data_IF_461639707504
#
_entry.id   IF_461639707504
#
_cell.length_a   1.000
_cell.length_b   1.000
_cell.length_c   1.000
_cell.angle_alpha   90.00
_cell.angle_beta   90.00
_cell.angle_gamma   90.00
#
_symmetry.space_group_name_H-M   'P 1'
#
loop_
_entity.id
_entity.type
_entity.pdbx_description
1 polymer ?
#
# COMPACT_ATOMS: atom_id res chain seq x y z
N UNK A 1 12.41 -16.06 -12.56
CA UNK A 1 10.94 -16.49 -12.45
C UNK A 1 10.14 -15.29 -14.06
N UNK A 2 9.82 -16.07 -14.31
CA UNK A 2 9.20 -15.31 -15.92
C UNK A 2 8.11 -14.02 -15.46
N UNK A 3 7.88 -12.91 -16.30
CA UNK A 3 6.71 -12.44 -16.63
C UNK A 3 5.43 -12.68 -15.94
N UNK A 4 4.93 -13.81 -16.90
CA UNK A 4 3.70 -14.53 -16.96
C UNK A 4 3.45 -14.97 -15.04
N UNK A 5 4.20 -15.68 -14.66
CA UNK A 5 3.99 -16.21 -13.56
C UNK A 5 4.04 -14.94 -12.34
N UNK A 6 4.40 -13.72 -12.69
CA UNK A 6 4.08 -12.81 -11.37
C UNK A 6 2.74 -12.15 -11.77
N UNK A 7 2.56 -12.16 -13.30
CA UNK A 7 1.25 -11.43 -13.28
C UNK A 7 0.19 -12.31 -13.11
N UNK A 8 -0.22 -13.78 -13.30
CA UNK A 8 -0.69 -14.40 -12.60
C UNK A 8 -0.84 -14.28 -11.15
N UNK A 9 -0.34 -14.18 -10.18
CA UNK A 9 -0.41 -13.65 -8.75
C UNK A 9 -1.30 -13.04 -8.73
N UNK A 10 -0.85 -11.71 -9.11
CA UNK A 10 -1.84 -10.44 -9.13
C UNK A 10 -3.36 -10.60 -9.85
N UNK A 11 -3.33 -11.22 -11.02
CA UNK A 11 -4.56 -11.09 -11.63
C UNK A 11 -5.51 -11.42 -11.27
N UNK A 12 -5.28 -12.97 -10.60
CA UNK A 12 -6.16 -13.74 -10.13
C UNK A 12 -7.11 -13.27 -9.07
N UNK A 13 -6.72 -13.31 -8.13
CA UNK A 13 -6.93 -12.54 -6.89
C UNK A 13 -7.59 -10.51 -6.90
N UNK A 14 -6.96 -10.17 -8.22
CA UNK A 14 -7.36 -8.94 -8.70
C UNK A 14 -9.23 -8.97 -8.78
N UNK A 15 -9.59 -9.98 -9.92
CA UNK A 15 -10.39 -10.27 -10.50
C UNK A 15 -11.58 -10.85 -9.53
N UNK A 16 -11.09 -12.20 -8.93
CA UNK A 16 -12.02 -12.30 -7.47
C UNK A 16 -12.15 -11.31 -6.51
N UNK A 17 -11.97 -10.90 -6.08
CA UNK A 17 -12.29 -9.77 -5.17
C UNK A 17 -12.85 -8.32 -5.67
N UNK A 18 -12.64 -8.30 -6.89
CA UNK A 18 -13.05 -6.91 -7.93
C UNK A 18 -14.61 -7.76 -7.84
N UNK A 19 -15.11 -8.93 -8.26
CA UNK A 19 -16.46 -9.17 -8.26
C UNK A 19 -16.93 -9.54 -6.85
N UNK A 20 -16.44 -9.65 -5.91
CA UNK A 20 -16.87 -10.04 -4.73
C UNK A 20 -17.53 -8.01 -3.77
N UNK A 21 -16.60 -6.91 -4.53
CA UNK A 21 -16.56 -5.66 -4.21
C UNK A 21 -17.58 -5.30 -4.65
N UNK A 22 -17.64 -5.57 -6.34
CA UNK A 22 -18.87 -4.63 -6.63
C UNK A 22 -20.34 -5.49 -7.01
N UNK A 23 -20.35 -6.81 -5.86
CA UNK A 23 -21.60 -7.17 -5.44
C UNK A 23 -21.87 -6.49 -3.93
N UNK A 24 -20.61 -6.24 -3.09
CA UNK A 24 -21.21 -5.84 -1.88
C UNK A 24 -20.68 -4.44 -1.82
N UNK A 25 -20.43 -3.77 -2.47
CA UNK A 25 -21.00 -2.36 -3.26
C UNK A 25 -21.32 -2.15 -4.74
N UNK A 26 -22.41 -2.14 -4.52
CA UNK A 26 -23.19 -2.25 -6.20
C UNK A 26 -22.47 -0.22 -6.68
N UNK A 27 -22.53 -0.24 -8.37
CA UNK A 27 -22.56 0.74 -8.60
C UNK A 27 -23.87 0.76 -9.49
N UNK A 28 -24.11 2.59 -9.71
CA UNK A 28 -25.09 2.44 -10.42
C UNK A 28 -25.70 1.77 -12.03
N UNK A 29 -24.72 1.37 -12.40
CA UNK A 29 -24.54 0.91 -14.09
C UNK A 29 -23.94 -0.43 -14.38
N UNK A 30 -23.91 -1.54 -14.95
CA UNK A 30 -22.75 -2.46 -15.61
C UNK A 30 -21.23 -1.59 -16.31
N UNK A 31 -21.70 -0.73 -16.85
CA UNK A 31 -20.54 0.45 -17.34
C UNK A 31 -19.70 0.80 -16.33
N UNK A 32 -20.51 1.50 -15.92
CA UNK A 32 -19.72 2.30 -14.59
C UNK A 32 -18.86 0.99 -13.55
N UNK A 33 -19.89 0.14 -13.39
CA UNK A 33 -18.90 -1.51 -12.78
C UNK A 33 -17.82 -1.90 -13.38
N UNK A 34 -17.65 -1.63 -15.01
CA UNK A 34 -17.30 -2.55 -15.77
C UNK A 34 -15.99 -1.28 -15.85
N UNK A 35 -16.26 -0.11 -16.15
CA UNK A 35 -15.43 0.73 -15.79
C UNK A 35 -14.14 0.64 -14.88
N UNK A 36 -14.75 0.76 -13.36
CA UNK A 36 -14.37 0.41 -12.23
C UNK A 36 -13.52 -0.68 -12.06
N UNK A 37 -13.73 -1.53 -12.73
CA UNK A 37 -12.89 -2.74 -12.58
C UNK A 37 -11.53 -2.65 -13.69
N UNK A 38 -12.08 -1.79 -14.92
CA UNK A 38 -10.70 -1.66 -15.91
C UNK A 38 -9.76 -0.65 -15.31
N UNK A 39 -10.42 0.08 -14.33
CA UNK A 39 -8.78 1.10 -14.02
C UNK A 39 -8.71 0.31 -12.09
N UNK A 40 -9.17 -0.22 -11.94
CA UNK A 40 -8.98 -0.76 -10.45
C UNK A 40 -9.73 -0.21 -9.18
N UNK A 41 -10.83 1.18 -9.72
CA UNK A 41 -11.13 1.79 -8.54
C UNK A 41 -12.54 1.20 -7.91
N UNK A 42 -12.44 -0.20 -8.22
CA UNK A 42 -13.88 -1.00 -7.79
C UNK A 42 -13.66 -1.23 -5.62
N UNK A 43 -12.84 -0.79 -5.35
CA UNK A 43 -12.60 -0.55 -4.01
C UNK A 43 -10.95 0.23 -3.80
N UNK A 44 -10.88 1.02 -2.64
CA UNK A 44 -9.66 1.64 -2.59
C UNK A 44 -8.48 1.33 -2.63
N UNK A 45 -8.50 0.12 -2.13
CA UNK A 45 -6.79 -0.50 -2.19
C UNK A 45 -6.74 -0.97 -3.54
N UNK A 46 -7.45 -1.72 -4.26
CA UNK A 46 -7.37 -2.56 -5.22
C UNK A 46 -6.56 -1.98 -6.55
N UNK A 47 -6.63 -0.63 -6.75
CA UNK A 47 -5.73 -0.01 -7.75
C UNK A 47 -4.15 0.04 -7.66
N UNK A 48 -3.69 -0.58 -6.43
CA UNK A 48 -2.25 -0.77 -6.42
C UNK A 48 -2.07 -2.25 -6.67
N UNK A 49 -2.97 -3.16 -7.06
CA UNK A 49 -2.70 -4.16 -7.69
C UNK A 49 -2.18 -4.22 -9.16
N UNK A 50 -2.83 -3.26 -10.07
CA UNK A 50 -2.58 -2.81 -11.43
C UNK A 50 -1.45 -1.92 -11.40
N UNK A 51 -1.22 -1.10 -10.39
CA UNK A 51 0.00 -0.47 -10.48
C UNK A 51 1.57 -1.44 -10.43
N UNK A 52 1.47 -2.69 -9.45
CA UNK A 52 1.78 -3.54 -9.45
C UNK A 52 2.54 -4.21 -10.58
N UNK A 53 0.94 -4.10 -11.34
CA UNK A 53 1.45 -4.76 -12.52
C UNK A 53 1.82 -4.55 -14.18
N UNK A 54 1.84 -3.21 -14.01
CA UNK A 54 2.11 -2.01 -14.68
C UNK A 54 4.19 -2.05 -14.18
N UNK A 55 4.34 -2.26 -12.98
CA UNK A 55 5.96 -1.52 -12.76
C UNK A 55 6.41 -2.96 -12.89
N UNK A 56 5.37 -4.28 -12.99
CA UNK A 56 6.33 -6.16 -14.04
C UNK A 56 6.46 -5.89 -14.64
N UNK A 57 5.12 -5.24 -15.99
CA UNK A 57 5.74 -5.03 -16.90
C UNK A 57 6.94 -4.63 -17.38
N UNK A 58 6.97 -2.95 -17.12
CA UNK A 58 8.15 -1.98 -17.00
C UNK A 58 10.01 -2.58 -16.64
N UNK A 59 9.79 -3.87 -15.80
CA UNK A 59 10.98 -4.47 -15.13
C UNK A 59 12.10 -4.21 -16.18
N UNK A 60 11.97 -4.75 -17.24
CA UNK A 60 12.75 -5.06 -18.41
C UNK A 60 13.29 -3.46 -18.95
N UNK A 61 12.41 -2.37 -18.60
CA UNK A 61 12.98 -1.28 -19.52
C UNK A 61 13.66 -0.68 -18.02
N UNK A 62 13.29 -0.48 -16.79
CA UNK A 62 13.66 0.13 -15.56
C UNK A 62 15.10 -0.49 -15.21
N UNK A 63 15.79 -2.01 -15.53
CA UNK A 63 16.91 -2.12 -15.28
C UNK A 63 17.87 -1.33 -16.44
N UNK A 64 17.66 -1.26 -17.42
CA UNK A 64 17.95 -0.51 -18.52
C UNK A 64 18.56 0.80 -18.20
N UNK A 65 17.00 1.40 -17.75
CA UNK A 65 17.26 3.04 -17.29
C UNK A 65 17.98 3.10 -15.85
N UNK A 66 17.82 1.96 -15.21
CA UNK A 66 18.83 2.18 -13.71
C UNK A 66 19.98 2.45 -13.90
N UNK A 67 20.44 1.77 -15.14
CA UNK A 67 21.84 1.58 -15.30
C UNK A 67 22.55 2.61 -16.12
N UNK A 68 21.40 3.61 -16.81
CA UNK A 68 22.33 4.69 -17.00
C UNK A 68 21.39 6.19 -17.06
N UNK A 69 20.80 6.11 -16.77
CA UNK A 69 19.89 7.07 -15.65
C UNK A 69 19.44 7.44 -15.04
N UNK A 70 19.85 6.59 -13.84
CA UNK A 70 19.75 6.55 -12.33
C UNK A 70 18.45 7.83 -11.88
N UNK A 71 19.44 8.88 -11.85
CA UNK A 71 18.79 9.90 -11.03
C UNK A 71 17.50 10.31 -11.43
N UNK A 72 17.40 10.53 -13.32
CA UNK A 72 16.45 10.39 -13.73
C UNK A 72 15.02 9.17 -13.17
N UNK A 73 15.51 8.25 -13.16
CA UNK A 73 14.66 7.27 -12.26
C UNK A 73 14.08 7.55 -11.26
N UNK A 74 14.99 8.08 -9.95
CA UNK A 74 14.31 8.22 -8.93
C UNK A 74 13.72 9.56 -8.88
N UNK A 75 14.27 10.68 -9.09
CA UNK A 75 13.50 11.89 -9.63
C UNK A 75 11.77 11.51 -10.14
N UNK A 76 11.44 10.68 -10.50
CA UNK A 76 10.04 10.29 -11.35
C UNK A 76 8.80 10.24 -9.95
N UNK A 77 8.83 9.70 -9.38
CA UNK A 77 8.37 9.58 -8.20
C UNK A 77 7.86 10.96 -7.63
N UNK A 78 8.86 11.70 -6.69
CA UNK A 78 9.00 12.75 -6.06
C UNK A 78 8.68 14.35 -7.01
N UNK A 79 9.24 14.44 -8.62
CA UNK A 79 8.33 15.20 -9.49
C UNK A 79 6.98 14.80 -9.32
N UNK A 80 6.28 13.76 -9.16
CA UNK A 80 4.79 13.48 -9.86
C UNK A 80 4.00 13.87 -8.62
N UNK A 81 4.63 13.05 -7.24
CA UNK A 81 4.26 13.80 -6.10
C UNK A 81 4.10 15.29 -5.82
N UNK A 82 5.48 16.15 -5.87
CA UNK A 82 5.37 17.19 -5.94
C UNK A 82 4.51 18.38 -7.07
N UNK A 83 4.20 17.66 -8.22
CA UNK A 83 3.04 17.99 -8.88
C UNK A 83 1.91 18.55 -8.34
N UNK A 84 1.49 16.62 -7.74
CA UNK A 84 0.18 16.59 -7.31
C UNK A 84 0.16 17.28 -5.78
N UNK A 85 0.84 17.76 -5.30
CA UNK A 85 0.65 18.58 -3.87
C UNK A 85 0.03 20.22 -4.67
N UNK A 86 1.35 20.66 -5.59
CA UNK A 86 0.94 21.80 -6.15
C UNK A 86 -0.37 21.99 -6.99
N UNK A 87 -0.97 21.05 -7.42
CA UNK A 87 -2.36 20.66 -7.88
C UNK A 87 -3.01 21.37 -6.77
N UNK A 88 -2.80 20.23 -5.82
CA UNK A 88 -3.88 20.20 -4.39
C UNK A 88 -3.78 21.87 -3.91
N UNK A 89 -2.65 22.68 -4.02
CA UNK A 89 -2.76 23.77 -3.17
C UNK A 89 -3.34 24.78 -4.11
N UNK A 90 -3.24 24.36 -5.60
CA UNK A 90 -4.38 25.40 -6.52
C UNK A 90 -5.95 25.04 -6.33
N UNK A 91 -6.17 23.86 -5.86
CA UNK A 91 -7.36 23.78 -5.62
C UNK A 91 -7.63 23.00 -7.26
N UNK A 92 -6.52 22.42 -7.22
CA UNK A 92 -7.15 21.14 -8.78
C UNK A 92 -7.11 19.83 -8.57
N UNK A 93 -7.99 19.35 -8.23
CA UNK A 93 -8.75 17.67 -8.15
C UNK A 93 -7.78 16.84 -9.53
N UNK A 94 -7.63 16.00 -9.22
CA UNK A 94 -6.67 15.10 -10.26
C UNK A 94 -6.65 13.41 -9.38
N UNK A 95 -7.96 13.31 -10.25
CA UNK A 95 -8.95 12.47 -10.12
C UNK A 95 -8.00 11.06 -10.82
N UNK A 96 -8.19 9.50 -9.82
CA UNK A 96 -6.81 8.53 -10.37
C UNK A 96 -5.94 8.27 -10.97
N UNK A 97 -5.85 9.54 -10.19
CA UNK A 97 -3.64 9.38 -10.34
C UNK A 97 -3.01 8.55 -9.33
N UNK A 98 -3.83 7.69 -8.52
CA UNK A 98 -3.58 6.28 -7.68
C UNK A 98 -3.13 5.28 -8.73
N UNK A 99 -3.64 5.79 -9.40
CA UNK A 99 -3.64 4.22 -10.39
C UNK A 99 -2.38 4.35 -11.67
N UNK A 100 -1.63 5.42 -11.47
CA UNK A 100 -0.48 6.13 -12.16
C UNK A 100 1.00 5.16 -11.25
N UNK A 101 0.88 4.20 -12.26
CA UNK A 101 3.01 4.11 -11.43
C UNK A 101 3.57 4.93 -11.32
N UNK A 102 4.08 5.87 -12.12
CA UNK A 102 5.41 6.67 -11.67
C UNK A 102 4.88 7.91 -10.48
N UNK A 103 3.52 7.60 -9.38
CA UNK A 103 3.60 8.06 -8.30
C UNK A 103 3.77 6.58 -7.39
N UNK A 104 4.12 5.59 -7.94
CA UNK A 104 4.18 4.63 -6.57
C UNK A 104 6.09 4.19 -7.13
N UNK A 105 6.35 4.34 -8.29
CA UNK A 105 7.93 4.09 -8.93
C UNK A 105 8.86 4.10 -7.78
N UNK A 106 8.77 4.74 -7.18
CA UNK A 106 9.96 4.61 -6.63
C UNK A 106 10.33 3.52 -5.49
N UNK A 107 8.77 3.01 -4.83
CA UNK A 107 9.31 2.07 -3.90
C UNK A 107 9.52 0.67 -4.38
N UNK A 108 9.40 0.66 -6.01
CA UNK A 108 10.34 -0.39 -6.71
C UNK A 108 11.45 -0.45 -7.37
N UNK A 109 11.84 0.64 -7.70
CA UNK A 109 13.17 0.80 -7.85
C UNK A 109 13.94 0.62 -6.31
N UNK A 110 13.20 1.18 -4.93
CA UNK A 110 14.38 1.11 -4.67
C UNK A 110 14.52 -0.53 -3.88
N UNK A 111 13.75 -1.16 -4.30
CA UNK A 111 14.12 -2.84 -4.26
C UNK A 111 14.75 -3.63 -5.13
N UNK A 112 14.43 -2.63 -6.67
CA UNK A 112 15.30 -3.46 -7.66
C UNK A 112 16.71 -3.05 -7.52
N UNK A 113 17.13 -2.14 -6.70
CA UNK A 113 18.53 -1.55 -6.71
C UNK A 113 18.86 -1.69 -5.08
N UNK A 114 18.30 -2.77 -4.58
CA UNK A 114 18.29 -2.94 -3.48
C UNK A 114 20.22 -3.42 -2.72
N UNK A 115 20.54 -3.53 -2.99
CA UNK A 115 21.64 -4.20 -2.84
C UNK A 115 22.71 -2.73 -2.70
N UNK A 116 22.69 -1.91 -3.90
CA UNK A 116 23.43 -0.91 -3.86
C UNK A 116 22.98 0.28 -2.59
N UNK A 117 21.73 0.30 -2.24
CA UNK A 117 20.83 0.76 -0.92
C UNK A 117 21.71 0.15 0.50
N UNK A 118 21.73 -1.31 0.48
CA UNK A 118 22.19 -2.29 1.43
C UNK A 118 23.94 -1.68 1.97
N UNK A 119 24.29 -1.24 0.91
CA UNK A 119 25.85 -0.84 0.83
C UNK A 119 26.18 0.73 1.39
N UNK A 120 24.92 1.42 1.01
CA UNK A 120 25.12 2.79 1.57
C UNK A 120 24.73 2.74 3.01
N UNK A 121 23.69 1.77 3.84
CA UNK A 121 22.80 2.27 5.30
C UNK A 121 23.64 1.16 6.08
N UNK A 122 24.57 0.37 5.51
CA UNK A 122 25.15 -0.52 6.41
C UNK A 122 25.90 0.28 7.91
N UNK A 123 25.71 -0.24 8.44
CA UNK A 123 26.18 0.21 10.47
C UNK A 123 25.51 1.51 10.51
N UNK A 124 24.75 2.11 9.82
CA UNK A 124 23.69 3.57 9.80
C UNK A 124 22.84 3.32 10.76
N UNK A 125 22.01 2.36 11.15
CA UNK A 125 21.04 2.06 12.18
C UNK A 125 20.56 3.47 12.86
N UNK A 126 21.48 4.00 13.40
CA UNK A 126 21.04 5.66 14.39
C UNK A 126 20.92 6.74 13.11
N UNK A 127 22.22 6.75 12.62
CA UNK A 127 21.30 8.10 11.49
C UNK A 127 19.84 7.35 10.48
N UNK A 128 19.75 6.14 10.18
CA UNK A 128 18.32 5.86 9.60
C UNK A 128 16.87 6.04 10.71
N UNK A 129 17.40 6.34 12.13
CA UNK A 129 16.42 6.11 12.82
C UNK A 129 16.01 8.26 13.06
N UNK A 130 17.38 8.76 13.35
CA UNK A 130 17.49 10.34 13.04
C UNK A 130 16.41 10.49 12.09
N UNK A 131 17.05 9.81 10.55
CA UNK A 131 16.29 10.42 9.20
C UNK A 131 14.60 10.12 9.25
N UNK A 132 13.75 9.14 10.00
CA UNK A 132 12.87 8.67 10.22
C UNK A 132 12.19 9.59 10.75
N UNK A 133 12.38 9.87 11.84
CA UNK A 133 12.07 10.29 12.87
C UNK A 133 11.61 12.27 12.17
N UNK A 134 12.91 12.78 11.25
CA UNK A 134 12.92 13.60 10.78
C UNK A 134 11.79 13.92 9.73
N UNK A 135 11.67 12.87 8.83
CA UNK A 135 10.21 12.80 8.09
C UNK A 135 8.84 12.50 9.03
N UNK A 136 8.93 11.79 9.94
CA UNK A 136 7.68 11.32 10.47
C UNK A 136 7.38 13.19 10.81
N UNK A 137 8.02 13.85 11.71
CA UNK A 137 7.86 15.32 12.03
C UNK A 137 7.44 16.22 11.01
N UNK A 138 8.13 15.90 9.79
CA UNK A 138 7.39 16.71 8.84
C UNK A 138 6.36 16.33 8.03
N UNK A 139 5.70 14.89 8.01
CA UNK A 139 4.86 14.46 7.56
C UNK A 139 3.64 14.83 8.21
N UNK A 140 3.84 15.01 9.84
CA UNK A 140 2.78 15.15 10.78
C UNK A 140 2.63 16.60 10.35
N UNK A 141 3.40 17.27 10.28
CA UNK A 141 3.33 18.49 10.43
C UNK A 141 2.35 19.06 9.15
N UNK A 142 2.85 18.34 8.31
CA UNK A 142 1.91 18.58 6.84
C UNK A 142 0.55 18.22 6.67
N UNK A 143 0.47 16.68 7.39
CA UNK A 143 -0.69 16.51 7.85
C UNK A 143 -1.70 17.82 8.50
N UNK A 144 -1.29 17.88 9.42
CA UNK A 144 -2.18 18.82 10.47
C UNK A 144 -2.33 20.22 9.66
N UNK A 145 -1.35 20.75 8.51
CA UNK A 145 -1.41 22.12 7.56
C UNK A 145 -2.70 21.96 7.29
N UNK A 146 -2.51 20.27 6.22
CA UNK A 146 -3.55 20.44 5.57
C UNK A 146 -4.91 20.11 6.15
N UNK A 147 -5.10 19.75 7.21
CA UNK A 147 -6.20 19.76 7.92
C UNK A 147 -6.84 20.80 8.08
N UNK A 148 -6.06 21.13 8.53
CA UNK A 148 -6.37 23.13 9.19
C UNK A 148 -6.88 24.22 7.92
N UNK A 149 -6.60 23.65 6.65
CA UNK A 149 -6.76 24.16 5.84
C UNK A 149 -8.09 23.85 4.60
N UNK A 150 -8.52 22.26 5.43
CA UNK A 150 -10.06 21.96 5.04
C UNK A 150 -10.05 20.92 4.21
N UNK A 151 -8.98 20.70 4.00
CA UNK A 151 -8.61 19.52 2.65
C UNK A 151 -8.09 18.16 3.19
N UNK A 152 -9.14 17.28 3.60
CA UNK A 152 -9.16 16.30 4.70
C UNK A 152 -8.55 15.14 3.57
N UNK A 153 -8.70 14.88 2.76
CA UNK A 153 -8.50 14.31 1.61
C UNK A 153 -6.59 14.29 1.63
N UNK A 154 -6.20 15.50 1.63
CA UNK A 154 -4.75 15.42 1.24
C UNK A 154 -3.96 15.23 3.02
N UNK A 155 -4.46 15.83 4.21
CA UNK A 155 -4.42 15.56 5.06
C UNK A 155 -3.82 13.59 5.50
N UNK A 156 -4.73 13.32 4.88
CA UNK A 156 -4.98 11.52 5.07
C UNK A 156 -4.40 10.93 3.95
N UNK A 157 -3.77 10.81 2.68
CA UNK A 157 -3.63 10.31 1.49
C UNK A 157 -2.28 10.09 1.68
N UNK A 158 -1.97 8.92 1.12
CA UNK A 158 -0.50 8.44 0.76
C UNK A 158 0.33 8.88 -0.15
N UNK A 159 -0.20 9.75 -1.07
CA UNK A 159 0.35 10.29 -1.99
C UNK A 159 0.78 11.56 -1.67
N UNK A 160 1.55 11.88 -0.53
CA UNK A 160 2.70 13.05 -0.71
C UNK A 160 3.97 12.70 -0.72
N UNK A 161 4.65 13.53 -0.81
CA UNK A 161 6.16 13.22 -0.24
C UNK A 161 6.92 12.87 1.09
N UNK A 162 5.96 13.50 1.93
CA UNK A 162 6.34 13.58 3.39
C UNK A 162 5.95 11.96 3.49
N UNK A 163 4.88 11.12 3.25
CA UNK A 163 4.75 9.68 3.51
C UNK A 163 5.46 9.26 2.38
N UNK A 164 5.91 8.93 1.35
CA UNK A 164 7.25 8.72 1.04
C UNK A 164 8.16 8.55 1.12
N UNK A 165 8.66 9.73 1.65
CA UNK A 165 10.09 10.08 2.78
C UNK A 165 10.11 8.88 3.69
N UNK A 166 8.53 9.11 4.50
CA UNK A 166 8.83 8.63 5.93
C UNK A 166 8.67 6.70 5.46
N UNK A 167 8.27 6.43 4.44
CA UNK A 167 7.98 4.91 3.94
C UNK A 167 9.02 4.34 3.97
N UNK A 168 9.94 5.31 2.88
CA UNK A 168 11.58 4.87 2.51
C UNK A 168 12.46 4.49 3.51
N UNK A 169 12.05 5.60 4.39
CA UNK A 169 12.90 5.57 5.83
C UNK A 169 12.83 4.38 6.62
N UNK A 170 11.45 3.60 6.47
CA UNK A 170 10.90 2.55 7.18
C UNK A 170 11.55 1.53 6.84
N UNK A 171 10.93 1.89 5.45
CA UNK A 171 11.91 0.01 5.16
C UNK A 171 13.21 0.47 4.66
N UNK A 172 14.13 1.43 4.74
CA UNK A 172 15.91 1.31 4.96
C UNK A 172 15.94 1.09 6.36
N UNK A 173 15.14 1.54 7.42
CA UNK A 173 15.44 1.04 8.37
C UNK A 173 15.18 -0.20 8.88
N UNK A 174 13.93 -0.70 8.86
CA UNK A 174 13.46 -2.54 8.70
C UNK A 174 14.89 -3.58 8.39
N UNK A 175 15.61 -2.85 7.04
CA UNK A 175 16.38 -3.73 6.74
C UNK A 175 17.49 -3.89 6.96
N UNK A 176 18.06 -2.81 7.40
CA UNK A 176 19.12 -2.54 8.11
C UNK A 176 19.35 -2.81 9.56
N UNK A 177 18.36 -3.46 10.22
CA UNK A 177 18.59 -4.27 11.56
C UNK A 177 19.20 -5.37 11.50
N UNK A 178 20.26 -5.42 12.61
CA UNK A 178 20.89 -6.75 12.40
C UNK A 178 19.77 -7.85 12.21
N UNK A 179 20.87 -9.06 11.70
CA UNK A 179 20.22 -10.83 11.91
C UNK A 179 19.52 -11.17 12.90
N UNK A 180 20.42 -10.51 14.24
CA UNK A 180 19.97 -11.63 15.28
C UNK A 180 18.36 -10.85 15.54
N UNK A 181 18.06 -9.53 15.79
CA UNK A 181 16.50 -8.68 16.06
C UNK A 181 15.96 -9.32 14.85
N UNK A 182 16.21 -9.54 13.40
CA UNK A 182 15.60 -10.17 12.44
C UNK A 182 14.91 -11.79 12.97
N UNK A 183 15.73 -12.28 13.86
CA UNK A 183 15.59 -13.96 14.39
C UNK A 183 14.71 -13.84 14.92
N UNK A 184 15.01 -12.73 16.07
CA UNK A 184 13.89 -12.96 17.00
C UNK A 184 12.48 -12.34 16.52
N UNK A 185 12.09 -11.72 15.66
CA UNK A 185 11.34 -11.41 15.58
C UNK A 185 10.44 -12.62 14.33
N UNK A 186 10.85 -13.50 14.03
CA UNK A 186 10.41 -14.19 13.10
C UNK A 186 10.46 -15.56 13.93
N UNK A 187 10.07 -15.50 15.45
CA UNK A 187 9.83 -16.20 16.15
C UNK A 187 8.43 -15.87 16.71
N UNK A 188 8.16 -14.76 16.54
CA UNK A 188 6.68 -14.08 16.58
C UNK A 188 5.74 -14.00 15.79
N UNK A 189 4.44 -13.97 16.67
CA UNK A 189 2.94 -14.23 16.07
C UNK A 189 2.96 -12.73 14.65
N UNK A 190 4.24 -11.93 14.48
CA UNK A 190 4.10 -11.45 13.44
C UNK A 190 4.47 -11.49 12.38
N UNK A 191 5.27 -12.97 12.27
CA UNK A 191 5.70 -13.70 10.83
C UNK A 191 4.45 -14.56 10.43
N UNK A 192 3.15 -14.74 11.19
CA UNK A 192 2.22 -15.20 10.73
C UNK A 192 1.39 -13.96 10.00
N UNK A 193 0.88 -12.75 10.78
CA UNK A 193 0.14 -11.65 10.56
C UNK A 193 1.27 -10.96 8.95
N UNK A 194 2.29 -11.48 8.77
CA UNK A 194 2.88 -10.87 7.77
C UNK A 194 3.03 -11.97 6.41
N UNK A 195 2.75 -13.42 6.47
CA UNK A 195 2.60 -14.44 5.52
C UNK A 195 1.05 -14.02 5.04
N UNK A 196 -0.10 -14.02 6.19
CA UNK A 196 -1.38 -13.23 5.84
C UNK A 196 -1.59 -11.91 4.96
N UNK A 197 -0.41 -11.27 5.16
CA UNK A 197 -0.77 -9.77 4.68
C UNK A 197 -0.96 -9.33 3.44
N UNK A 198 -1.22 -10.41 2.59
CA UNK A 198 -1.32 -9.95 1.11
C UNK A 198 -3.27 -10.25 1.41
N UNK A 199 -3.37 -11.10 1.84
CA UNK A 199 -5.18 -11.94 2.03
C UNK A 199 -5.76 -10.69 2.86
N UNK A 200 -4.96 -9.99 3.81
CA UNK A 200 -5.67 -9.03 4.76
C UNK A 200 -5.67 -7.89 3.79
N UNK A 201 -4.43 -7.55 3.03
CA UNK A 201 -4.58 -6.43 1.79
C UNK A 201 -5.99 -6.25 1.02
N UNK A 202 -6.42 -7.59 0.57
CA UNK A 202 -7.23 -8.02 -0.64
C UNK A 202 -8.59 -7.51 0.06
N UNK A 203 -9.00 -8.39 1.22
CA UNK A 203 -10.43 -8.17 2.56
C UNK A 203 -10.51 -7.12 3.10
N UNK A 204 -9.60 -6.11 3.51
CA UNK A 204 -9.42 -5.68 4.87
C UNK A 204 -10.55 -4.58 4.81
N UNK A 205 -11.53 -3.74 3.93
CA UNK A 205 -12.06 -2.94 3.35
C UNK A 205 -13.61 -3.79 3.23
N UNK A 206 -13.82 -4.66 3.16
CA UNK A 206 -15.22 -5.54 3.74
C UNK A 206 -15.21 -5.76 4.96
N UNK A 207 -13.91 -6.19 5.75
CA UNK A 207 -14.31 -6.39 7.09
C UNK A 207 -14.08 -4.85 7.95
N UNK A 208 -14.07 -4.49 7.43
CA UNK A 208 -13.91 -2.52 8.01
C UNK A 208 -15.32 -1.81 7.79
N UNK A 209 -15.86 -2.37 6.89
CA UNK A 209 -17.27 -1.73 6.44
C UNK A 209 -18.02 -2.45 7.42
N UNK A 210 -18.03 -4.17 7.40
CA UNK A 210 -18.50 -4.83 8.85
C UNK A 210 -18.37 -4.49 10.21
N UNK A 211 -17.05 -4.13 10.79
CA UNK A 211 -16.99 -3.65 12.01
C UNK A 211 -17.29 -1.92 12.19
N UNK A 212 -17.66 -1.38 11.47
CA UNK A 212 -18.10 0.14 11.43
C UNK A 212 -19.96 -0.13 11.24
N UNK A 213 -20.62 -0.98 10.62
CA UNK A 213 -22.34 -1.45 10.62
C UNK A 213 -22.49 -1.87 11.99
N UNK A 214 -21.42 -2.94 12.78
CA UNK A 214 -21.51 -3.26 13.95
C UNK A 214 -21.34 -2.50 15.48
N UNK A 215 -20.08 -1.55 15.23
CA UNK A 215 -19.69 -0.45 15.95
C UNK A 215 -20.54 0.96 16.09
N UNK A 216 -21.72 0.88 14.63
CA UNK A 216 -22.53 2.14 14.62
C UNK A 216 -23.57 1.76 16.08
N UNK A 217 -23.76 0.75 16.00
CA UNK A 217 -24.60 0.02 16.91
C UNK A 217 -24.66 0.73 18.72
N UNK A 218 -23.23 1.37 18.82
CA UNK A 218 -23.11 1.44 20.38
C UNK A 218 -22.72 3.20 19.82
N UNK A 219 -22.55 3.98 21.02
CA UNK A 219 -22.52 4.91 21.06
C UNK A 219 -21.10 4.95 22.10
N UNK A 220 -19.76 5.39 21.79
CA UNK A 220 -18.37 5.24 21.38
C UNK A 220 -17.88 6.60 21.43
N UNK A 221 -16.93 6.66 21.96
CA UNK A 221 -16.13 7.93 22.17
C UNK A 221 -15.43 7.87 20.72
N UNK A 222 -15.06 9.12 19.96
CA UNK A 222 -14.49 8.96 18.68
C UNK A 222 -13.13 8.64 19.01
N UNK A 223 -12.29 8.61 19.88
CA UNK A 223 -11.04 7.79 19.82
C UNK A 223 -10.99 6.64 20.45
N UNK A 224 -11.51 6.09 21.03
CA UNK A 224 -11.75 4.25 21.61
C UNK A 224 -12.22 3.82 20.30
N UNK A 225 -13.20 4.68 19.66
CA UNK A 225 -13.87 4.00 17.90
C UNK A 225 -12.81 3.93 16.88
N UNK A 226 -11.59 4.89 16.78
CA UNK A 226 -10.58 4.73 15.87
C UNK A 226 -9.86 3.05 15.88
N UNK A 227 -9.37 3.45 17.33
CA UNK A 227 -8.53 2.03 17.90
C UNK A 227 -9.10 0.85 18.12
N UNK A 228 -10.55 0.70 18.24
CA UNK A 228 -11.55 -0.50 18.46
C UNK A 228 -11.61 -0.72 16.66
N UNK A 229 -11.77 0.19 15.68
CA UNK A 229 -12.38 -0.25 14.63
C UNK A 229 -11.01 -0.63 13.56
N UNK A 230 -9.68 -0.22 13.92
CA UNK A 230 -8.53 -0.78 13.55
C UNK A 230 -8.31 -1.73 14.03
N UNK A 231 -7.99 -2.16 15.60
CA UNK A 231 -8.11 -3.28 16.14
C UNK A 231 -8.49 -4.48 15.30
N UNK A 232 -10.29 -4.48 15.53
CA UNK A 232 -11.02 -5.40 14.88
C UNK A 232 -11.36 -5.87 13.52
N UNK A 233 -10.60 -4.77 12.70
CA UNK A 233 -10.68 -5.04 11.23
C UNK A 233 -9.89 -6.09 10.85
N UNK A 234 -8.26 -5.20 11.71
CA UNK A 234 -7.24 -6.11 11.44
C UNK A 234 -7.45 -7.39 11.72
N UNK A 235 -7.89 -7.95 13.36
CA UNK A 235 -8.11 -9.17 14.00
C UNK A 235 -9.06 -9.67 13.29
N UNK A 236 -10.46 -9.47 12.25
CA UNK A 236 -11.15 -10.40 11.80
C UNK A 236 -10.58 -10.07 10.47
N UNK A 237 -9.94 -9.62 9.69
CA UNK A 237 -9.39 -10.21 8.24
C UNK A 237 -8.17 -11.05 8.49
N UNK A 238 -7.45 -10.76 9.33
CA UNK A 238 -6.54 -11.89 9.76
C UNK A 238 -7.00 -13.51 10.57
N UNK A 239 -8.60 -13.41 11.14
CA UNK A 239 -8.90 -14.81 11.07
C UNK A 239 -10.01 -14.92 9.85
N UNK A 240 -10.43 -14.09 9.13
CA UNK A 240 -11.12 -14.54 7.82
C UNK A 240 -10.10 -15.12 6.77
N UNK A 241 -8.60 -14.43 7.10
CA UNK A 241 -7.93 -15.16 5.85
C UNK A 241 -6.69 -16.85 6.13
N UNK A 242 -7.04 -16.93 7.77
CA UNK A 242 -6.76 -17.88 7.87
C UNK A 242 -7.63 -18.96 8.33
N UNK A 243 -8.65 -18.59 8.26
CA UNK A 243 -9.87 -19.66 8.20
C UNK A 243 -10.07 -20.22 6.21
N UNK A 244 -10.01 -19.23 5.79
CA UNK A 244 -9.91 -19.46 4.01
C UNK A 244 -8.55 -20.37 3.72
N UNK A 245 -7.53 -20.18 4.38
CA UNK A 245 -6.18 -20.73 4.13
C UNK A 245 -6.29 -22.05 4.72
N UNK A 246 -7.16 -22.38 5.88
CA UNK A 246 -7.36 -24.13 6.97
C UNK A 246 -8.23 -24.62 5.45
N UNK A 247 -8.93 -24.33 5.33
CA UNK A 247 -10.70 -24.88 4.72
C UNK A 247 -10.97 -24.86 3.20
N UNK A 248 -9.80 -23.85 2.50
CA UNK A 248 -10.12 -23.83 1.24
C UNK A 248 -9.56 -24.68 0.33
N UNK A 249 -9.64 -25.38 -0.56
CA UNK A 249 -8.70 -26.26 -1.39
C UNK A 249 -6.96 -25.04 -1.72
N UNK A 250 -6.08 -26.11 -1.96
CA UNK A 250 -5.07 -25.50 -2.50
C UNK A 250 -4.80 -24.67 -4.11
N UNK A 251 -5.77 -25.33 -4.70
CA UNK A 251 -6.46 -24.90 -6.14
C UNK A 251 -6.69 -23.32 -6.05
N UNK A 252 -7.53 -23.24 -5.24
CA UNK A 252 -9.05 -21.80 -4.69
C UNK A 252 -7.55 -20.83 -4.38
N UNK A 253 -6.76 -20.99 -2.81
CA UNK A 253 -5.28 -20.17 -2.70
C UNK A 253 -5.07 -19.27 -3.52
N UNK A 254 -4.46 -19.66 -5.02
CA UNK A 254 -4.36 -18.99 -6.09
C UNK A 254 -4.78 -17.69 -6.01
N UNK A 255 -6.30 -18.00 -6.54
CA UNK A 255 -6.96 -16.85 -6.94
C UNK A 255 -7.93 -16.39 -5.83
N UNK A 256 -7.40 -16.69 -4.50
CA UNK A 256 -7.94 -15.35 -3.15
C UNK A 256 -6.92 -14.83 -2.74
N UNK A 257 -5.27 -15.10 -3.19
CA UNK A 257 -4.61 -14.14 -2.54
C UNK A 257 -4.15 -14.88 -1.45
N UNK A 258 -4.06 -16.13 -0.73
CA UNK A 258 -3.79 -16.70 0.20
C UNK A 258 -2.28 -17.72 0.15
#
# INVERSE_FOLDING_TARGET
MGLRRRISKVAGPYAFWSVIYLAAFPRPSWASGFLAFAVGSVSAQMYYLLVYSQLVLLTPVLFRLLSRYRFFVYCVTPACLLLRELAAVAGIALPLIQVFCPMWLIFYVFGLDWRRWAALIEGRTTQLVAVLFIFLIIQEVAGFWWYLTGDFNMATTQLKLGFAATSLAVIALLMAVPGSFKSRLSSTLLVDLGNASFGIYLCHILVLKAVWKLLGLFVIPLGVSTFAVWALTLAGSYSLVSLCGRYLPERIHIIVGL
#
